data_IF_941964058581
#
_entry.id   IF_941964058581
#
_cell.length_a   1.000
_cell.length_b   1.000
_cell.length_c   1.000
_cell.angle_alpha   90.00
_cell.angle_beta   90.00
_cell.angle_gamma   90.00
#
_symmetry.space_group_name_H-M   'P 1'
#
loop_
_entity.id
_entity.type
_entity.pdbx_description
1 polymer ?
#
# COMPACT_ATOMS: atom_id res chain seq x y z
N UNK A 1 -3.77 11.77 26.83
CA UNK A 1 -4.05 10.43 26.39
C UNK A 1 -2.85 9.94 25.07
N UNK A 2 -1.92 9.46 26.00
CA UNK A 2 -0.44 9.15 24.67
C UNK A 2 -0.83 8.38 23.53
N UNK A 3 -0.48 8.19 22.73
CA UNK A 3 -0.42 7.17 21.26
C UNK A 3 0.26 8.32 20.40
N UNK A 4 1.54 8.21 20.70
CA UNK A 4 2.55 8.80 19.49
C UNK A 4 2.74 7.18 18.74
N UNK A 5 3.62 7.94 17.60
CA UNK A 5 4.20 6.25 17.04
C UNK A 5 3.02 6.01 15.96
N UNK A 6 3.49 5.71 14.45
CA UNK A 6 4.51 6.30 13.62
C UNK A 6 4.34 6.69 12.69
N UNK A 7 5.49 8.32 12.74
CA UNK A 7 6.17 8.12 11.70
C UNK A 7 6.75 7.71 10.45
N UNK A 8 6.14 6.34 9.71
CA UNK A 8 7.15 5.83 8.73
C UNK A 8 7.22 6.77 7.72
N UNK A 9 8.56 7.29 8.15
CA UNK A 9 9.90 7.84 7.08
C UNK A 9 9.83 6.56 6.15
N UNK A 10 9.36 6.54 4.68
CA UNK A 10 10.10 6.09 3.95
C UNK A 10 10.31 6.47 2.92
N UNK A 11 11.74 7.13 2.75
CA UNK A 11 12.58 7.63 1.78
C UNK A 11 12.67 7.44 0.63
N UNK A 12 12.25 8.23 -0.55
CA UNK A 12 12.36 8.29 -1.91
C UNK A 12 12.52 6.58 -2.61
N UNK A 13 10.98 6.09 -3.01
CA UNK A 13 11.72 5.20 -3.82
C UNK A 13 11.99 5.48 -5.21
N UNK A 14 13.04 5.61 -5.86
CA UNK A 14 13.49 5.72 -6.71
C UNK A 14 13.55 4.66 -7.30
N UNK A 15 13.05 3.92 -8.34
CA UNK A 15 13.20 3.20 -9.57
C UNK A 15 12.58 1.71 -8.79
N UNK A 16 11.00 1.65 -9.43
CA UNK A 16 10.81 0.03 -9.73
C UNK A 16 11.15 -1.11 -9.26
N UNK A 17 11.15 -1.26 -8.01
CA UNK A 17 11.72 -2.40 -7.45
C UNK A 17 10.36 -2.88 -6.72
N UNK A 18 10.44 -4.68 -7.30
CA UNK A 18 8.93 -5.28 -7.16
C UNK A 18 8.98 -5.34 -5.46
N UNK A 19 9.82 -5.62 -4.97
CA UNK A 19 9.78 -5.51 -3.12
C UNK A 19 8.91 -3.99 -2.20
N UNK A 20 9.26 -3.04 -2.94
CA UNK A 20 8.84 -1.92 -3.05
C UNK A 20 7.07 -1.80 -2.75
N UNK A 21 6.75 -2.38 -4.16
CA UNK A 21 5.12 -2.67 -4.82
C UNK A 21 4.49 -3.49 -3.44
N UNK A 22 5.69 -4.26 -3.55
CA UNK A 22 4.64 -5.53 -2.37
C UNK A 22 4.29 -4.90 -1.02
N UNK A 23 5.45 -3.97 -0.52
CA UNK A 23 5.67 -3.48 0.95
C UNK A 23 4.70 -2.18 1.01
N UNK A 24 4.52 -1.42 0.09
CA UNK A 24 2.77 -0.66 -0.40
C UNK A 24 1.63 -1.58 -0.31
N UNK A 25 1.69 -2.22 -0.70
CA UNK A 25 0.16 -3.09 -1.51
C UNK A 25 0.16 -3.83 0.39
N UNK A 26 0.99 -4.25 1.44
CA UNK A 26 1.00 -4.65 2.39
C UNK A 26 0.40 -3.93 3.57
N UNK A 27 1.35 -2.38 3.01
CA UNK A 27 1.05 -1.56 4.08
C UNK A 27 -0.82 -1.06 3.72
N UNK A 28 -1.00 -0.44 2.19
CA UNK A 28 -2.15 -0.42 2.57
C UNK A 28 -3.68 -1.11 2.45
N UNK A 29 -3.10 -2.84 2.22
CA UNK A 29 -3.99 -3.84 2.78
C UNK A 29 -4.25 -3.79 4.39
N UNK A 30 -2.92 -3.95 5.26
CA UNK A 30 -3.46 -3.33 6.69
C UNK A 30 -3.90 -2.49 6.96
N UNK A 31 -4.10 -0.99 6.50
CA UNK A 31 -4.36 -0.03 6.78
C UNK A 31 -6.22 -0.52 6.25
N UNK A 32 -6.24 -0.78 5.38
CA UNK A 32 -7.87 -0.77 4.97
C UNK A 32 -8.67 -1.57 5.60
N UNK A 33 -8.01 -3.06 6.33
CA UNK A 33 -8.40 -3.99 7.62
C UNK A 33 -8.51 -3.20 8.87
N UNK A 34 -7.64 -2.27 9.09
CA UNK A 34 -7.88 -1.61 10.65
C UNK A 34 -8.81 -0.57 9.99
N UNK A 35 -9.40 0.29 9.39
CA UNK A 35 -10.03 1.22 8.88
C UNK A 35 -11.59 0.39 8.80
N UNK A 36 -11.74 -0.69 8.00
CA UNK A 36 -12.92 -1.58 7.79
C UNK A 36 -13.33 -2.21 9.01
N UNK A 37 -12.90 -1.66 10.51
CA UNK A 37 -13.53 -2.50 11.37
C UNK A 37 -12.91 -3.81 11.73
N UNK A 38 -11.95 -4.01 11.26
CA UNK A 38 -11.32 -5.77 11.38
C UNK A 38 -12.16 -6.59 11.33
N UNK A 39 -13.22 -6.46 9.99
CA UNK A 39 -14.21 -7.71 9.79
C UNK A 39 -13.11 -8.92 9.15
N UNK A 40 -13.35 -10.34 9.75
CA UNK A 40 -12.66 -11.32 9.38
C UNK A 40 -13.49 -12.01 8.38
N UNK A 41 -12.21 -12.04 7.10
CA UNK A 41 -13.02 -12.80 5.98
C UNK A 41 -12.95 -11.84 4.75
N UNK A 42 -12.48 -10.29 4.93
CA UNK A 42 -12.45 -9.38 3.85
C UNK A 42 -10.95 -8.93 3.67
N UNK A 43 -9.86 -9.79 4.03
CA UNK A 43 -8.51 -9.75 3.97
C UNK A 43 -8.38 -9.95 2.37
N UNK A 44 -8.17 -10.65 1.56
CA UNK A 44 -8.72 -10.94 0.51
C UNK A 44 -9.06 -9.46 -0.65
N UNK A 45 -9.82 -9.35 -0.25
CA UNK A 45 -10.64 -8.34 -0.72
C UNK A 45 -9.87 -7.08 -0.76
N UNK A 46 -9.35 -6.64 0.66
CA UNK A 46 -8.66 -5.30 1.63
C UNK A 46 -7.24 -5.81 0.70
N UNK A 47 -6.96 -6.52 0.01
CA UNK A 47 -5.42 -6.65 -0.05
C UNK A 47 -5.32 -6.25 -1.48
N UNK A 48 -6.68 -7.11 -2.87
CA UNK A 48 -6.86 -6.75 -4.02
C UNK A 48 -6.90 -5.43 -4.11
N UNK A 49 -7.85 -4.57 -3.44
CA UNK A 49 -7.69 -3.45 -3.39
C UNK A 49 -6.71 -2.49 -3.46
N UNK A 50 -5.78 -2.66 -2.31
CA UNK A 50 -4.65 -2.04 -2.30
C UNK A 50 -3.40 -2.50 -3.44
N UNK A 51 -3.77 -3.92 -4.27
CA UNK A 51 -3.00 -4.06 -5.18
C UNK A 51 -2.83 -2.99 -6.46
N UNK A 52 -4.31 -2.67 -6.07
CA UNK A 52 -5.05 -1.89 -7.94
C UNK A 52 -4.60 -0.09 -7.95
N UNK A 53 -4.51 -0.25 -6.15
CA UNK A 53 -4.27 1.57 -5.73
C UNK A 53 -2.86 1.70 -6.26
N UNK A 54 -1.95 0.88 -5.64
CA UNK A 54 -0.38 0.79 -5.67
C UNK A 54 -0.32 0.44 -7.64
N UNK A 55 -0.76 -0.49 -8.12
CA UNK A 55 -0.27 -0.44 -9.65
C UNK A 55 -1.03 0.41 -9.98
N UNK A 56 -2.10 1.54 -9.61
CA UNK A 56 -2.42 2.75 -10.33
C UNK A 56 -1.61 3.85 -10.25
N UNK A 57 -0.94 3.89 -9.29
CA UNK A 57 -0.11 4.86 -8.62
C UNK A 57 1.40 4.95 -9.22
N UNK A 58 1.75 3.61 -9.80
CA UNK A 58 2.91 2.80 -10.66
C UNK A 58 3.05 3.14 -11.84
N UNK A 59 2.15 2.68 -12.67
CA UNK A 59 1.43 2.75 -14.20
C UNK A 59 1.39 4.52 -14.19
N UNK A 60 1.24 5.04 -13.29
CA UNK A 60 1.00 6.82 -13.48
C UNK A 60 2.61 7.14 -13.58
N UNK A 61 3.40 6.46 -12.72
CA UNK A 61 5.03 7.08 -12.42
C UNK A 61 5.82 6.25 -13.60
N UNK A 62 5.17 5.71 -13.91
CA UNK A 62 6.18 4.86 -15.44
C UNK A 62 5.91 5.89 -16.62
N UNK A 63 6.37 6.34 -16.93
CA UNK A 63 6.25 7.09 -18.64
C UNK A 63 6.07 5.99 -19.26
N UNK A 64 5.40 6.16 -20.09
CA UNK A 64 5.04 4.59 -21.47
C UNK A 64 6.76 4.71 -21.60
N UNK A 65 7.68 3.50 -21.61
CA UNK A 65 8.24 3.08 -22.80
C UNK A 65 7.87 2.82 -23.65
N UNK A 66 8.28 4.05 -24.82
CA UNK A 66 7.72 3.65 -25.98
C UNK A 66 8.57 2.45 -26.75
#
# INVERSE_FOLDING_TARGET
MGKEKQAVKKENPSVTDPEIVQDEIRALAYQLFCEGGCGHGRDVEHWVEAERRVLERYESKTPPRG
#
